data_IF_157858652621
#
_entry.id   IF_157858652621
#
_cell.length_a   1.000
_cell.length_b   1.000
_cell.length_c   1.000
_cell.angle_alpha   90.00
_cell.angle_beta   90.00
_cell.angle_gamma   90.00
#
_symmetry.space_group_name_H-M   'P 1'
#
loop_
_entity.id
_entity.type
_entity.pdbx_description
1 polymer ?
#
# COMPACT_ATOMS: atom_id res chain seq x y z
N UNK A 1 -6.97 -41.98 16.82
CA UNK A 1 -7.69 -41.25 17.64
C UNK A 1 -7.67 -40.45 18.36
N UNK A 2 -6.53 -40.49 19.23
CA UNK A 2 -6.16 -40.11 20.42
C UNK A 2 -5.69 -38.46 20.23
N UNK A 3 -4.42 -38.94 18.68
CA UNK A 3 -3.12 -37.52 18.41
C UNK A 3 -3.95 -36.59 17.76
N UNK A 4 -5.51 -36.88 16.74
CA UNK A 4 -6.00 -36.11 16.21
C UNK A 4 -6.89 -35.27 17.54
N UNK A 5 -7.48 -35.71 18.23
CA UNK A 5 -7.61 -35.06 19.94
C UNK A 5 -7.35 -34.15 20.68
N UNK A 6 -5.52 -34.33 20.58
CA UNK A 6 -4.59 -34.08 21.07
C UNK A 6 -4.25 -32.44 20.52
N UNK A 7 -3.80 -32.57 19.30
CA UNK A 7 -3.81 -31.36 18.13
C UNK A 7 -5.01 -30.19 18.14
N UNK A 8 -6.46 -31.01 18.13
CA UNK A 8 -7.68 -30.26 18.39
C UNK A 8 -7.45 -29.17 19.46
N UNK A 9 -7.33 -29.75 20.64
CA UNK A 9 -7.14 -29.59 22.00
C UNK A 9 -5.95 -28.50 22.19
N UNK A 10 -5.01 -28.22 21.51
CA UNK A 10 -4.18 -27.32 21.24
C UNK A 10 -4.16 -26.25 20.36
N UNK A 11 -4.51 -26.41 19.50
CA UNK A 11 -5.55 -25.39 18.52
C UNK A 11 -6.54 -24.80 19.03
N UNK A 12 -7.39 -25.44 19.82
CA UNK A 12 -8.51 -24.85 20.84
C UNK A 12 -7.67 -23.85 21.78
N UNK A 13 -6.43 -24.48 22.37
CA UNK A 13 -6.08 -23.42 23.20
C UNK A 13 -5.21 -22.84 23.17
N UNK A 14 -4.55 -22.98 21.64
CA UNK A 14 -3.95 -21.19 21.08
C UNK A 14 -5.29 -20.50 21.08
N UNK A 15 -6.08 -20.96 20.85
CA UNK A 15 -7.72 -20.32 20.06
C UNK A 15 -7.53 -19.16 21.85
N UNK A 16 -7.35 -20.21 23.01
CA UNK A 16 -8.07 -19.45 23.96
C UNK A 16 -6.99 -18.12 24.18
N UNK A 17 -6.21 -18.03 24.12
CA UNK A 17 -5.31 -16.80 24.70
C UNK A 17 -4.81 -15.99 23.18
N UNK A 18 -5.39 -15.58 22.91
CA UNK A 18 -5.64 -14.10 21.71
C UNK A 18 -5.88 -12.80 22.92
N UNK A 19 -4.65 -12.15 22.68
CA UNK A 19 -4.11 -11.39 23.11
C UNK A 19 -4.85 -10.52 22.16
N UNK A 20 -6.65 -9.62 22.73
CA UNK A 20 -7.28 -8.45 21.90
C UNK A 20 -6.55 -7.38 21.67
N UNK A 21 -6.21 -6.84 20.51
CA UNK A 21 -5.61 -5.65 20.20
C UNK A 21 -6.66 -4.80 19.92
N UNK A 22 -6.49 -3.77 20.76
CA UNK A 22 -7.19 -1.97 20.79
C UNK A 22 -7.03 -1.10 20.47
N UNK A 23 -5.67 -0.75 19.88
CA UNK A 23 -5.19 0.28 19.43
C UNK A 23 -4.09 -0.02 18.21
N UNK A 24 -3.92 0.92 17.41
CA UNK A 24 -2.78 1.21 16.39
C UNK A 24 -1.27 1.05 17.26
N UNK A 25 -1.56 2.10 18.28
CA UNK A 25 -0.04 1.76 18.72
C UNK A 25 0.31 0.21 19.56
N UNK A 26 -0.60 -0.83 19.68
CA UNK A 26 -0.19 -2.21 20.34
C UNK A 26 1.17 -2.89 19.63
N UNK A 27 2.31 -3.14 19.88
CA UNK A 27 3.04 -3.43 19.65
C UNK A 27 3.29 -4.91 19.01
N UNK A 28 2.08 -5.65 19.07
CA UNK A 28 1.61 -6.70 19.08
C UNK A 28 0.52 -6.69 17.70
N UNK A 29 0.54 -5.34 17.13
CA UNK A 29 -0.39 -5.44 15.73
C UNK A 29 -0.03 -5.90 14.49
N UNK A 30 1.09 -5.94 14.50
CA UNK A 30 1.77 -6.82 13.18
C UNK A 30 2.37 -8.16 13.46
N UNK A 31 1.93 -8.55 14.70
CA UNK A 31 3.05 -10.07 14.97
C UNK A 31 2.56 -11.20 14.22
N UNK A 32 1.54 -11.12 14.21
CA UNK A 32 0.65 -12.00 13.10
C UNK A 32 1.22 -12.29 11.85
N UNK A 33 2.12 -11.48 10.88
CA UNK A 33 2.26 -11.54 9.74
C UNK A 33 3.89 -11.91 9.80
N UNK A 34 4.04 -12.73 8.93
CA UNK A 34 5.63 -13.41 8.71
C UNK A 34 5.70 -12.35 7.82
N UNK A 35 7.89 -11.68 8.40
CA UNK A 35 8.54 -10.66 7.66
C UNK A 35 8.73 -11.04 6.58
N UNK A 36 9.49 -12.31 6.38
CA UNK A 36 10.42 -12.99 5.44
C UNK A 36 10.10 -12.01 4.01
N UNK A 37 8.74 -12.60 3.71
CA UNK A 37 8.22 -12.77 2.17
C UNK A 37 8.52 -11.40 1.69
N UNK A 38 7.92 -10.37 2.62
CA UNK A 38 8.13 -9.00 2.36
C UNK A 38 9.53 -8.40 2.97
N UNK A 39 10.91 -9.01 3.46
CA UNK A 39 12.07 -8.82 3.41
C UNK A 39 12.64 -9.11 2.32
N UNK A 40 12.45 -9.98 1.35
CA UNK A 40 12.77 -10.82 -0.07
C UNK A 40 12.70 -9.85 -1.18
N UNK A 41 11.70 -8.60 -0.91
CA UNK A 41 10.79 -7.73 -1.76
C UNK A 41 12.22 -6.53 -1.31
N UNK A 42 11.99 -5.97 -0.07
CA UNK A 42 13.01 -5.12 0.29
C UNK A 42 14.32 -5.34 0.62
N UNK A 43 14.93 -6.34 0.25
CA UNK A 43 16.49 -6.95 -0.27
C UNK A 43 16.52 -6.65 -1.66
N UNK A 44 15.51 -6.48 -2.26
CA UNK A 44 15.77 -6.70 -3.95
C UNK A 44 15.83 -8.03 -4.86
N UNK A 45 15.41 -9.13 -3.84
CA UNK A 45 15.20 -10.71 -4.19
C UNK A 45 14.28 -10.48 -5.34
N UNK A 46 13.22 -10.11 -5.22
CA UNK A 46 11.76 -10.13 -5.54
C UNK A 46 11.61 -8.87 -6.15
N UNK A 47 11.59 -9.30 -6.81
CA UNK A 47 10.48 -7.43 -7.58
C UNK A 47 9.54 -7.40 -7.39
N UNK A 48 9.05 -6.32 -6.84
CA UNK A 48 7.22 -6.15 -6.43
C UNK A 48 6.71 -5.46 -8.41
N UNK A 49 5.52 -6.57 -8.01
CA UNK A 49 4.32 -6.73 -8.90
C UNK A 49 2.85 -6.52 -8.25
N UNK A 50 2.23 -5.50 -8.84
CA UNK A 50 1.00 -5.33 -8.07
C UNK A 50 -0.11 -4.69 -8.78
N UNK A 51 -1.45 -5.57 -9.14
CA UNK A 51 -2.45 -5.64 -9.31
C UNK A 51 -3.30 -4.24 -8.62
N UNK A 52 -3.82 -3.67 -9.34
CA UNK A 52 -4.98 -2.14 -9.28
C UNK A 52 -6.06 -2.79 -9.91
N UNK A 53 -6.59 -2.88 -9.04
CA UNK A 53 -8.09 -2.39 -8.94
C UNK A 53 -9.19 -1.39 -8.65
N UNK A 54 -10.32 -1.24 -9.21
CA UNK A 54 -11.75 -0.48 -8.58
C UNK A 54 -12.71 -1.43 -8.64
N UNK A 55 -12.65 -2.28 -7.68
CA UNK A 55 -13.38 -3.47 -7.61
C UNK A 55 -14.63 -3.06 -6.64
N UNK A 56 -15.82 -3.72 -7.18
CA UNK A 56 -16.50 -4.05 -6.86
C UNK A 56 -17.77 -3.60 -5.30
N UNK A 57 -17.86 -2.40 -5.62
CA UNK A 57 -18.46 -2.05 -4.12
C UNK A 57 -19.01 -0.80 -5.34
N UNK A 58 -20.05 -0.72 -5.59
CA UNK A 58 -20.97 0.29 -6.34
C UNK A 58 -21.00 1.20 -4.77
N UNK A 59 -20.12 2.22 -4.72
CA UNK A 59 -20.44 3.54 -4.39
C UNK A 59 -21.42 4.21 -5.01
N UNK A 60 -23.31 3.89 -4.80
CA UNK A 60 -23.80 4.28 -5.74
C UNK A 60 -23.97 5.64 -6.14
N UNK A 61 -23.86 6.39 -4.84
CA UNK A 61 -23.37 7.76 -4.97
C UNK A 61 -21.89 8.26 -5.81
N UNK A 62 -21.47 7.62 -5.71
CA UNK A 62 -19.94 8.02 -6.93
C UNK A 62 -18.76 6.81 -7.57
N UNK A 63 -19.56 6.59 -8.79
CA UNK A 63 -18.99 5.27 -9.48
C UNK A 63 -17.58 5.65 -10.26
N UNK A 64 -17.48 6.80 -10.25
CA UNK A 64 -16.29 7.59 -10.94
C UNK A 64 -15.13 7.17 -9.88
N UNK A 65 -15.40 7.30 -8.82
CA UNK A 65 -14.04 7.85 -7.71
C UNK A 65 -12.94 6.87 -8.05
N UNK A 66 -13.66 5.56 -7.65
CA UNK A 66 -12.44 4.27 -7.36
C UNK A 66 -11.46 4.07 -8.69
N UNK A 67 -12.39 4.08 -10.04
CA UNK A 67 -11.40 4.62 -11.01
C UNK A 67 -10.36 4.88 -11.18
N UNK A 68 -11.12 6.57 -10.59
CA UNK A 68 -9.94 7.56 -10.68
C UNK A 68 -8.90 7.65 -9.64
N UNK A 69 -8.99 7.04 -8.41
CA UNK A 69 -8.05 6.48 -7.67
C UNK A 69 -7.19 5.62 -8.44
N UNK A 70 -7.47 4.49 -8.82
CA UNK A 70 -6.95 3.50 -9.08
C UNK A 70 -6.04 3.99 -9.93
N UNK A 71 -7.03 5.30 -11.21
CA UNK A 71 -5.53 5.88 -12.04
C UNK A 71 -4.05 6.40 -11.49
N UNK A 72 -4.77 7.01 -10.39
CA UNK A 72 -3.57 7.95 -9.56
C UNK A 72 -2.78 6.84 -8.95
N UNK A 73 -2.99 5.89 -8.56
CA UNK A 73 -2.58 5.06 -7.83
C UNK A 73 -1.72 4.21 -9.05
N UNK A 74 -1.74 3.51 -9.81
CA UNK A 74 -1.32 3.28 -11.07
C UNK A 74 0.03 3.90 -11.60
N UNK A 75 0.05 5.62 -11.59
CA UNK A 75 0.91 6.87 -11.62
C UNK A 75 2.62 6.43 -10.86
N UNK A 76 1.47 6.17 -9.34
CA UNK A 76 2.47 5.83 -7.79
C UNK A 76 3.05 4.51 -7.87
N UNK A 77 2.82 3.55 -8.00
CA UNK A 77 3.41 2.13 -7.58
C UNK A 77 3.95 1.94 -9.25
N UNK A 78 5.19 1.36 -8.84
CA UNK A 78 5.86 0.91 -10.29
C UNK A 78 5.73 -0.82 -10.62
N UNK A 79 5.31 -1.23 -12.06
CA UNK A 79 5.19 -2.20 -11.77
C UNK A 79 4.01 -2.83 -11.87
N UNK A 80 2.93 -1.89 -11.60
CA UNK A 80 1.46 -2.33 -11.64
C UNK A 80 0.65 -1.99 -13.07
N UNK A 81 -0.38 -2.74 -12.92
CA UNK A 81 -1.25 -3.19 -13.81
C UNK A 81 -2.79 -2.79 -13.26
N UNK A 82 -3.63 -2.44 -14.17
CA UNK A 82 -4.78 -2.38 -14.09
C UNK A 82 -5.57 -3.40 -14.53
N UNK A 83 -6.64 -4.07 -13.23
CA UNK A 83 -7.73 -5.03 -13.82
C UNK A 83 -8.62 -4.40 -13.70
N UNK A 84 -9.79 -4.51 -15.25
CA UNK A 84 -10.96 -3.82 -15.18
C UNK A 84 -11.30 -5.33 -15.26
N UNK A 85 -12.70 -5.01 -14.27
CA UNK A 85 -13.19 -6.76 -13.80
C UNK A 85 -14.78 -6.19 -14.76
N UNK A 86 -15.47 -7.04 -14.93
CA UNK A 86 -16.57 -7.47 -15.73
C UNK A 86 -17.87 -6.49 -14.95
N UNK A 87 -19.03 -5.86 -15.27
CA UNK A 87 -19.89 -4.93 -14.53
C UNK A 87 -20.68 -5.77 -13.95
N UNK A 88 -21.18 -6.12 -12.77
CA UNK A 88 -22.39 -7.19 -12.26
C UNK A 88 -21.84 -8.36 -12.05
N UNK A 89 -20.57 -8.79 -12.00
CA UNK A 89 -20.29 -10.11 -11.60
C UNK A 89 -19.37 -9.69 -10.42
N UNK A 90 -20.17 -10.39 -8.68
CA UNK A 90 -19.77 -10.07 -8.17
C UNK A 90 -17.98 -10.37 -7.61
N UNK A 91 -17.06 -10.76 -8.01
CA UNK A 91 -15.63 -11.33 -7.88
C UNK A 91 -15.27 -11.16 -6.18
N UNK A 92 -15.35 -12.30 -5.40
CA UNK A 92 -14.94 -11.95 -4.00
C UNK A 92 -13.13 -12.14 -3.76
N UNK A 93 -12.70 -11.28 -2.87
CA UNK A 93 -11.71 -11.16 -2.25
C UNK A 93 -10.92 -12.29 -3.32
N UNK A 94 -11.28 -13.72 -3.02
CA UNK A 94 -10.19 -15.17 -2.97
C UNK A 94 -10.34 -15.09 -4.47
N UNK A 95 -11.05 -14.67 -6.00
CA UNK A 95 -10.90 -14.83 -6.74
C UNK A 95 -10.17 -13.64 -7.47
N UNK A 96 -10.21 -12.74 -7.09
CA UNK A 96 -9.52 -11.24 -7.13
C UNK A 96 -7.60 -11.64 -6.63
N UNK A 97 -7.90 -11.75 -5.66
CA UNK A 97 -6.76 -12.68 -5.47
C UNK A 97 -5.80 -14.24 -6.09
N UNK A 98 -6.96 -14.81 -6.65
CA UNK A 98 -6.19 -15.88 -7.15
C UNK A 98 -6.18 -15.11 -9.01
N UNK A 99 -6.10 -14.34 -9.66
CA UNK A 99 -6.08 -13.70 -10.76
C UNK A 99 -4.67 -12.93 -10.24
N UNK A 100 -4.29 -11.87 -9.48
CA UNK A 100 -2.92 -11.64 -8.78
C UNK A 100 -2.34 -12.30 -8.48
N UNK A 101 -2.35 -13.97 -8.20
CA UNK A 101 -1.08 -14.98 -8.01
C UNK A 101 -0.86 -15.46 -9.41
N UNK A 102 -2.01 -15.71 -10.18
CA UNK A 102 -1.96 -16.35 -11.96
C UNK A 102 -0.89 -15.47 -12.50
N UNK A 103 -1.04 -14.12 -12.42
CA UNK A 103 0.00 -13.10 -12.69
C UNK A 103 1.60 -12.89 -12.24
N UNK A 104 1.43 -13.65 -11.16
CA UNK A 104 2.83 -13.43 -10.17
C UNK A 104 3.04 -11.78 -9.70
N UNK A 105 1.54 -11.60 -9.30
CA UNK A 105 2.03 -10.57 -8.33
C UNK A 105 2.66 -10.52 -6.78
N UNK A 106 3.20 -9.76 -6.50
CA UNK A 106 3.21 -9.78 -4.78
C UNK A 106 2.55 -9.14 -4.33
N UNK A 107 1.42 -8.18 -5.04
CA UNK A 107 0.49 -7.19 -4.49
C UNK A 107 -0.61 -7.34 -4.83
N UNK A 108 -1.70 -6.42 -4.42
CA UNK A 108 -2.93 -6.11 -4.50
C UNK A 108 -3.68 -5.25 -3.94
N UNK A 109 -3.82 -4.01 -4.83
CA UNK A 109 -4.69 -2.80 -4.32
C UNK A 109 -5.28 -2.53 -5.18
N UNK A 110 -6.81 -2.68 -3.85
CA UNK A 110 -8.12 -2.31 -4.48
C UNK A 110 -8.56 -1.07 -4.12
N UNK A 111 -8.85 -0.28 -4.70
CA UNK A 111 -9.52 1.16 -4.66
C UNK A 111 -11.33 1.28 -4.79
N UNK A 112 -11.67 1.89 -3.75
CA UNK A 112 -12.94 2.28 -3.83
C UNK A 112 -13.17 3.30 -3.13
N UNK A 113 -14.72 3.85 -2.97
CA UNK A 113 -15.07 4.89 -1.77
C UNK A 113 -16.38 4.24 -1.02
N UNK A 114 -16.10 4.08 0.08
CA UNK A 114 -16.79 3.92 1.04
C UNK A 114 -17.77 4.14 1.03
N UNK A 115 -19.45 3.70 2.05
CA UNK A 115 -20.55 3.91 2.26
C UNK A 115 -20.75 5.37 2.48
N UNK A 116 -20.02 5.54 3.38
CA UNK A 116 -19.78 7.31 3.69
C UNK A 116 -19.30 8.06 3.18
N UNK A 117 -18.87 7.56 1.64
CA UNK A 117 -18.64 8.72 0.73
C UNK A 117 -16.69 8.68 0.96
N UNK A 118 -15.70 8.13 1.73
CA UNK A 118 -14.69 8.27 1.83
C UNK A 118 -14.18 7.32 0.95
N UNK A 119 -12.90 8.11 0.34
CA UNK A 119 -12.09 7.30 -0.82
C UNK A 119 -11.43 6.42 0.46
N UNK A 120 -10.89 5.43 -0.13
CA UNK A 120 -9.97 4.42 0.43
C UNK A 120 -9.12 3.54 -0.90
N UNK A 121 -7.83 3.33 -0.37
CA UNK A 121 -7.10 1.97 -0.73
C UNK A 121 -7.09 0.80 0.26
N UNK A 122 -7.12 -0.79 -0.44
CA UNK A 122 -6.99 -1.58 0.34
C UNK A 122 -5.87 -2.13 -0.60
N UNK A 123 -4.88 -2.45 0.56
CA UNK A 123 -3.50 -3.09 -0.02
C UNK A 123 -3.13 -4.47 1.09
N UNK A 124 -3.38 -5.49 -0.23
CA UNK A 124 -3.34 -6.99 0.29
C UNK A 124 -2.24 -6.99 -0.36
N UNK A 125 -0.90 -7.77 0.81
CA UNK A 125 0.28 -7.86 0.30
C UNK A 125 0.08 -9.94 0.05
N UNK A 126 0.08 -10.32 -1.06
CA UNK A 126 -0.03 -11.81 -1.42
C UNK A 126 1.70 -12.64 -1.08
N UNK A 127 2.40 -12.28 -0.02
CA UNK A 127 3.13 -12.29 0.26
C UNK A 127 3.07 -13.13 1.54
N UNK A 128 2.42 -12.45 2.61
CA UNK A 128 2.10 -13.00 4.09
C UNK A 128 0.45 -12.63 4.08
N UNK A 129 -0.55 -12.15 3.47
CA UNK A 129 -1.65 -12.01 3.92
C UNK A 129 -2.28 -10.54 4.63
N UNK A 130 -1.42 -9.71 4.74
CA UNK A 130 -1.39 -8.77 5.19
C UNK A 130 -2.30 -7.61 4.46
N UNK A 131 -3.40 -7.12 5.13
CA UNK A 131 -4.10 -6.62 4.29
C UNK A 131 -4.73 -5.06 5.31
N UNK A 132 -3.87 -4.09 4.52
CA UNK A 132 -4.11 -2.75 5.21
C UNK A 132 -5.31 -1.10 4.50
N UNK A 133 -6.47 -1.14 5.26
CA UNK A 133 -7.12 -0.49 4.71
C UNK A 133 -6.70 1.13 5.01
N UNK A 134 -6.42 1.73 3.89
CA UNK A 134 -5.89 2.70 4.23
C UNK A 134 -6.71 4.25 3.26
N UNK A 135 -7.17 4.95 4.09
CA UNK A 135 -8.21 6.29 3.58
C UNK A 135 -7.58 7.14 2.84
N UNK A 136 -8.00 7.61 1.83
CA UNK A 136 -6.88 8.51 0.66
C UNK A 136 -8.05 10.35 0.87
N UNK A 137 -6.73 10.83 1.84
CA UNK A 137 -7.03 12.60 1.77
C UNK A 137 -6.99 13.45 0.85
N UNK A 138 -7.33 14.25 0.78
CA UNK A 138 -7.09 15.37 0.07
C UNK A 138 -6.05 14.73 -1.24
N UNK A 139 -6.54 14.06 -2.12
CA UNK A 139 -6.75 13.84 -3.48
C UNK A 139 -6.26 14.78 -4.40
N UNK A 140 -4.94 15.14 -4.89
CA UNK A 140 -4.79 16.35 -6.14
C UNK A 140 -4.46 15.43 -7.07
N UNK A 141 -5.03 14.84 -8.33
CA UNK A 141 -4.90 14.29 -9.02
C UNK A 141 -3.47 15.06 -10.04
N UNK A 142 -2.58 14.32 -10.59
CA UNK A 142 -1.36 14.10 -10.60
C UNK A 142 -1.39 15.45 -12.29
N UNK A 143 -2.68 15.43 -13.02
CA UNK A 143 -2.84 16.32 -14.57
C UNK A 143 -3.62 17.62 -13.55
N UNK A 144 -3.97 18.01 -12.06
CA UNK A 144 -4.19 19.42 -11.54
C UNK A 144 -3.20 19.84 -10.87
N UNK A 145 -1.78 19.29 -11.10
CA UNK A 145 -0.22 19.85 -10.40
C UNK A 145 0.27 20.50 -11.45
N UNK A 146 0.16 21.97 -10.90
CA UNK A 146 1.28 23.24 -12.16
C UNK A 146 2.51 22.89 -11.96
N UNK A 147 2.77 23.10 -13.18
CA UNK A 147 4.26 22.60 -13.88
C UNK A 147 4.85 21.76 -13.57
N UNK A 148 4.50 20.55 -13.58
CA UNK A 148 4.59 19.31 -13.49
C UNK A 148 5.54 18.93 -14.14
N UNK A 149 6.74 17.90 -13.83
CA UNK A 149 7.89 17.19 -14.44
C UNK A 149 7.31 15.93 -14.94
N UNK A 150 7.98 15.59 -15.98
CA UNK A 150 7.53 13.91 -16.48
C UNK A 150 8.29 13.60 -16.57
N UNK A 151 8.39 12.50 -15.49
CA UNK A 151 10.38 11.70 -15.56
C UNK A 151 10.33 10.43 -16.58
N UNK A 152 11.32 9.88 -16.77
CA UNK A 152 11.36 8.92 -18.21
C UNK A 152 10.63 7.52 -17.01
N UNK A 153 9.68 6.94 -17.47
CA UNK A 153 8.81 6.01 -17.57
C UNK A 153 9.75 4.49 -16.84
N UNK A 154 10.98 4.90 -17.29
CA UNK A 154 12.05 3.52 -16.52
C UNK A 154 13.02 3.88 -15.68
N UNK A 155 12.49 4.66 -15.15
CA UNK A 155 13.35 5.18 -13.74
C UNK A 155 12.36 5.16 -12.06
N UNK A 156 13.01 4.03 -11.60
CA UNK A 156 12.39 4.10 -10.39
C UNK A 156 12.67 4.91 -9.48
N UNK A 157 10.99 5.15 -8.49
CA UNK A 157 11.65 6.48 -7.86
C UNK A 157 12.44 5.94 -5.97
N UNK A 158 13.47 6.60 -5.79
CA UNK A 158 13.73 6.56 -4.61
C UNK A 158 13.12 6.96 -3.30
N UNK A 159 12.45 5.49 -2.63
CA UNK A 159 11.77 5.94 -1.76
C UNK A 159 12.55 6.57 -0.71
N UNK A 160 11.75 7.95 0.15
CA UNK A 160 12.05 8.67 1.26
C UNK A 160 10.62 8.27 2.02
N UNK A 161 11.03 7.41 3.34
CA UNK A 161 10.49 7.32 4.42
C UNK A 161 10.55 8.10 5.86
N UNK A 162 10.15 9.39 6.00
CA UNK A 162 9.62 10.19 7.03
C UNK A 162 9.13 9.56 8.31
N UNK A 163 9.93 9.61 9.42
CA UNK A 163 8.40 9.71 10.84
C UNK A 163 7.84 8.13 11.25
N UNK A 164 8.14 7.47 10.73
CA UNK A 164 7.51 6.19 10.90
C UNK A 164 8.06 5.48 12.13
N UNK A 165 7.69 5.78 13.33
CA UNK A 165 7.73 5.50 14.68
C UNK A 165 7.07 4.55 15.76
N UNK A 166 5.65 5.25 14.97
CA UNK A 166 4.64 3.91 16.27
C UNK A 166 4.72 2.69 15.86
N UNK A 167 4.39 1.33 16.24
CA UNK A 167 4.21 0.01 15.96
C UNK A 167 3.26 0.08 14.32
N UNK A 168 1.81 0.64 14.22
CA UNK A 168 1.37 1.16 13.45
C UNK A 168 1.96 1.38 11.98
N UNK A 169 2.57 2.54 12.15
CA UNK A 169 2.80 3.60 11.13
C UNK A 169 4.37 2.64 10.23
N UNK A 170 5.12 1.72 11.45
CA UNK A 170 6.67 0.87 11.06
C UNK A 170 5.81 0.00 9.93
N UNK A 171 5.22 -0.91 10.23
CA UNK A 171 4.07 -1.62 9.22
C UNK A 171 3.84 -1.68 7.97
N UNK A 172 2.89 -0.56 8.23
CA UNK A 172 2.21 -0.08 7.42
C UNK A 172 3.44 0.74 6.40
N UNK A 173 4.41 1.42 6.82
CA UNK A 173 5.63 2.07 5.92
C UNK A 173 6.16 0.53 4.79
N UNK A 174 6.70 -0.06 5.78
CA UNK A 174 7.16 -1.78 5.36
C UNK A 174 6.26 -2.23 4.37
N UNK A 175 4.73 -2.34 4.53
CA UNK A 175 4.13 -2.58 3.54
C UNK A 175 3.80 -1.71 2.20
N UNK A 176 3.78 -0.57 2.86
CA UNK A 176 3.67 0.26 1.24
C UNK A 176 5.61 0.43 0.75
N UNK A 177 6.68 0.50 1.75
CA UNK A 177 7.77 -0.18 0.48
C UNK A 177 7.85 -1.09 -0.08
N UNK A 178 7.05 -2.09 0.43
CA UNK A 178 6.91 -3.29 -0.68
C UNK A 178 6.05 -3.61 -1.95
N UNK A 179 5.80 -2.27 -1.71
CA UNK A 179 4.92 -1.65 -3.46
C UNK A 179 6.10 -1.19 -4.45
N UNK A 180 7.06 -0.63 -4.31
CA UNK A 180 7.96 -0.12 -4.77
C UNK A 180 9.23 -1.24 -4.90
N UNK A 181 9.94 -1.23 -6.35
CA UNK A 181 11.34 -2.12 -6.01
C UNK A 181 12.46 -1.41 -5.36
N UNK A 182 13.55 -1.90 -5.12
CA UNK A 182 14.74 -1.98 -4.22
C UNK A 182 15.40 -0.99 -5.39
N UNK A 183 15.78 0.31 -5.12
CA UNK A 183 16.59 1.11 -6.26
C UNK A 183 17.94 0.91 -5.62
N UNK A 184 19.13 -0.40 -6.49
CA UNK A 184 20.67 0.00 -6.67
C UNK A 184 21.16 0.54 -6.79
N UNK A 185 20.93 1.76 -7.91
CA UNK A 185 21.87 2.74 -8.01
C UNK A 185 20.85 4.01 -8.45
N UNK A 186 20.43 4.82 -7.27
CA UNK A 186 19.94 6.01 -7.14
C UNK A 186 20.35 6.99 -7.99
N UNK A 187 19.93 6.93 -8.63
CA UNK A 187 19.95 8.66 -10.00
C UNK A 187 19.23 9.77 -9.09
N UNK A 188 20.01 10.71 -8.51
CA UNK A 188 19.67 11.65 -7.75
C UNK A 188 18.66 12.58 -8.25
N UNK A 189 17.72 12.04 -8.96
CA UNK A 189 16.48 12.81 -9.96
C UNK A 189 15.22 12.00 -9.79
N UNK A 190 14.47 11.47 -9.29
CA UNK A 190 13.30 10.81 -8.72
C UNK A 190 12.99 10.62 -7.90
N UNK A 191 12.30 11.08 -7.08
CA UNK A 191 12.24 10.67 -5.07
C UNK A 191 10.71 10.69 -4.94
N UNK A 192 10.36 9.67 -4.73
CA UNK A 192 8.92 9.27 -4.04
C UNK A 192 9.05 9.49 -2.19
N UNK A 193 8.38 10.77 -1.63
CA UNK A 193 8.28 10.99 0.24
C UNK A 193 7.19 10.47 0.03
N UNK A 194 7.24 9.72 1.05
CA UNK A 194 6.11 9.37 2.26
C UNK A 194 6.57 9.55 3.61
N UNK A 195 5.54 11.07 4.18
CA UNK A 195 6.36 11.42 5.13
C UNK A 195 5.23 11.64 6.13
N UNK A 196 5.02 10.87 7.35
CA UNK A 196 4.00 10.30 8.42
C UNK A 196 4.34 11.43 9.38
N UNK A 197 3.23 12.15 9.35
CA UNK A 197 2.60 13.10 10.59
C UNK A 197 1.60 12.62 11.59
N UNK A 198 1.54 12.56 12.99
CA UNK A 198 0.40 12.53 13.95
C UNK A 198 -0.74 11.44 13.10
N UNK A 199 0.01 9.99 12.50
CA UNK A 199 -0.90 8.87 11.72
C UNK A 199 -1.19 9.39 10.49
N UNK A 200 -1.12 10.33 9.79
CA UNK A 200 -1.03 10.17 8.69
C UNK A 200 0.10 10.70 7.48
N UNK A 201 0.14 9.72 6.61
CA UNK A 201 1.16 9.63 5.38
C UNK A 201 0.81 10.52 4.35
N UNK A 202 1.53 11.74 4.06
CA UNK A 202 1.63 12.37 2.94
C UNK A 202 2.55 11.93 2.14
N UNK A 203 1.90 11.88 0.57
CA UNK A 203 2.47 11.70 -0.46
C UNK A 203 3.23 12.92 -1.45
N UNK A 204 4.21 12.63 -1.84
CA UNK A 204 4.56 13.51 -2.71
C UNK A 204 5.89 12.98 -3.90
N UNK A 205 6.17 13.21 -4.75
CA UNK A 205 6.92 12.85 -5.85
C UNK A 205 7.68 13.81 -6.39
N UNK A 206 8.67 13.98 -6.29
CA UNK A 206 9.97 14.79 -6.78
C UNK A 206 10.57 14.66 -7.67
N UNK A 207 11.07 15.42 -9.04
CA UNK A 207 11.79 14.78 -10.12
C UNK A 207 12.62 16.01 -9.60
N UNK A 208 14.14 15.94 -9.39
CA UNK A 208 15.24 16.42 -8.72
C UNK A 208 16.11 17.27 -10.23
N UNK A 209 16.00 18.25 -10.76
CA UNK A 209 17.08 19.03 -11.59
C UNK A 209 18.11 19.54 -10.39
N UNK A 210 19.46 19.11 -10.87
CA UNK A 210 20.59 19.33 -10.53
C UNK A 210 21.77 20.15 -11.50
N UNK A 211 21.78 21.63 -11.27
CA UNK A 211 22.11 22.64 -11.96
C UNK A 211 23.93 22.40 -11.42
N UNK A 212 24.43 22.44 -12.58
CA UNK A 212 25.98 22.37 -12.30
C UNK A 212 26.57 23.47 -11.77
N UNK A 213 27.28 23.58 -10.71
CA UNK A 213 28.21 24.54 -9.97
C UNK A 213 29.05 25.59 -11.15
N UNK A 214 28.49 27.26 -11.17
CA UNK A 214 29.34 27.78 -12.08
C UNK A 214 30.79 27.90 -11.74
N UNK A 215 31.38 27.51 -10.62
CA UNK A 215 32.30 28.24 -10.06
C UNK A 215 32.74 26.86 -9.25
N UNK A 216 34.40 26.73 -9.55
CA UNK A 216 34.98 25.84 -8.56
C UNK A 216 34.59 25.99 -7.13
N UNK A 217 34.27 25.77 -6.57
CA UNK A 217 33.80 25.77 -4.64
C UNK A 217 32.58 25.94 -4.47
N UNK A 218 31.48 26.13 -5.55
CA UNK A 218 30.08 26.63 -4.88
C UNK A 218 29.28 25.16 -5.32
N UNK A 219 28.37 24.87 -4.34
CA UNK A 219 27.42 23.75 -4.20
C UNK A 219 26.47 23.46 -5.54
N UNK A 220 26.27 22.41 -5.88
CA UNK A 220 24.80 22.58 -6.78
C UNK A 220 23.79 22.81 -6.17
N UNK A 221 23.02 24.21 -7.15
CA UNK A 221 21.56 24.43 -6.78
C UNK A 221 20.84 22.88 -7.15
N UNK A 222 19.83 22.46 -6.37
CA UNK A 222 18.92 21.60 -6.45
C UNK A 222 17.77 22.21 -6.62
N UNK A 223 17.25 22.05 -7.49
CA UNK A 223 15.53 22.54 -8.08
C UNK A 223 14.69 21.02 -7.65
N UNK A 224 13.19 21.22 -7.26
CA UNK A 224 12.40 20.32 -7.47
C UNK A 224 11.29 20.53 -8.00
N UNK A 225 10.88 19.53 -8.82
CA UNK A 225 9.50 19.75 -9.18
C UNK A 225 8.78 18.15 -9.05
N UNK A 226 7.25 18.58 -8.73
CA UNK A 226 6.69 17.63 -8.80
C UNK A 226 6.29 17.03 -10.07
N UNK A 227 5.88 15.55 -9.89
CA UNK A 227 5.65 14.79 -11.01
C UNK A 227 4.76 13.57 -10.49
N UNK A 228 4.10 13.65 -9.55
CA UNK A 228 2.62 12.64 -8.93
C UNK A 228 1.62 13.43 -8.30
N UNK A 229 0.43 12.13 -8.21
CA UNK A 229 -0.47 13.09 -7.08
C UNK A 229 0.10 13.69 -6.12
N UNK A 230 -0.78 14.19 -5.18
CA UNK A 230 -0.79 14.57 -3.70
C UNK A 230 -1.69 13.93 -3.26
N UNK A 231 -1.62 13.16 -2.20
CA UNK A 231 -2.68 13.06 -1.15
C UNK A 231 -2.07 12.20 0.28
N UNK A 232 -3.11 11.91 1.49
CA UNK A 232 -2.77 11.54 2.53
C UNK A 232 -3.34 10.05 2.36
N UNK A 233 -2.80 9.70 3.09
CA UNK A 233 -2.88 8.07 3.50
C UNK A 233 -2.93 7.96 4.86
N UNK A 234 -4.63 7.63 5.73
CA UNK A 234 -4.61 7.03 6.96
C UNK A 234 -5.15 5.81 7.00
N UNK A 235 -4.20 5.18 8.07
CA UNK A 235 -4.66 3.39 8.78
C UNK A 235 -5.68 3.48 9.29
N UNK A 236 -6.83 2.87 8.61
CA UNK A 236 -8.28 3.03 8.89
C UNK A 236 -8.36 1.48 9.77
N UNK A 237 -7.73 0.33 9.02
CA UNK A 237 -8.44 -0.94 9.86
C UNK A 237 -6.92 -2.00 8.90
N UNK A 238 -6.90 -2.94 9.84
CA UNK A 238 -6.06 -4.11 9.72
C UNK A 238 -6.54 -5.45 9.61
N UNK A 239 -6.25 -6.67 8.45
CA UNK A 239 -6.79 -7.85 8.87
C UNK A 239 -5.64 -8.46 8.12
N UNK A 240 -6.11 -10.02 8.60
CA UNK A 240 -5.04 -10.45 7.69
C UNK A 240 -5.73 -11.95 7.18
N UNK A 241 -5.77 -11.77 5.69
CA UNK A 241 -6.09 -12.71 4.85
C UNK A 241 -5.77 -13.57 4.18
N UNK A 242 -6.22 -14.87 4.46
CA UNK A 242 -5.98 -16.31 4.26
C UNK A 242 -5.73 -16.33 2.43
N UNK A 243 -4.51 -16.39 2.33
CA UNK A 243 -4.00 -16.58 0.53
C UNK A 243 -4.72 -17.40 -0.37
N UNK A 244 -4.95 -18.67 0.24
CA UNK A 244 -5.70 -19.60 -0.43
C UNK A 244 -7.61 -19.85 -0.35
N UNK A 245 -7.93 -19.39 0.65
CA UNK A 245 -9.21 -19.70 0.90
C UNK A 245 -10.30 -17.85 0.71
N UNK A 246 -9.29 -16.95 1.03
CA UNK A 246 -9.81 -15.51 1.27
C UNK A 246 -10.41 -15.47 2.41
N UNK A 247 -10.48 -15.92 3.30
CA UNK A 247 -11.23 -15.53 4.44
C UNK A 247 -10.11 -14.48 5.27
N UNK A 248 -10.94 -14.08 5.88
CA UNK A 248 -10.52 -12.66 6.71
C UNK A 248 -10.60 -12.56 7.79
N UNK A 249 -9.64 -12.12 8.60
CA UNK A 249 -9.13 -11.99 10.50
C UNK A 249 -9.10 -11.21 10.96
N UNK A 250 -9.86 -10.12 10.89
CA UNK A 250 -9.62 -8.68 11.62
C UNK A 250 -8.72 -9.10 12.70
N UNK A 251 -7.74 -7.60 12.70
CA UNK A 251 -6.58 -7.65 13.74
C UNK A 251 -7.01 -6.58 14.37
N UNK A 252 -7.34 -5.53 13.75
CA UNK A 252 -8.19 -4.43 14.13
C UNK A 252 -8.89 -3.58 13.20
N UNK A 253 -9.87 -2.99 13.37
CA UNK A 253 -10.97 -2.82 12.97
C UNK A 253 -11.88 -1.46 13.59
N UNK A 254 -11.34 -0.69 13.85
CA UNK A 254 -12.11 0.63 14.91
C UNK A 254 -13.58 0.89 13.86
N UNK A 255 -14.44 1.61 14.23
CA UNK A 255 -15.51 1.55 13.77
C UNK A 255 -15.21 3.05 12.99
N UNK A 256 -15.71 3.22 11.75
CA UNK A 256 -15.38 4.50 10.57
C UNK A 256 -16.36 5.50 11.48
N UNK A 257 -14.76 6.49 11.66
CA UNK A 257 -15.11 7.64 11.82
C UNK A 257 -16.10 8.67 11.16
N UNK A 258 -17.70 8.75 11.64
CA UNK A 258 -18.53 9.65 10.37
C UNK A 258 -18.72 11.15 10.50
#
# INVERSE_FOLDING_TARGET
>A
MEVTKRAKTEELAQSKVRREIKSFDDGGLWAEFEPEGIDRILSGEIKPKTLITGYGLKSIGFPQRGALIAKEMLSVFPNSRYAKWEFGNPYSLKEVMGVAKERGCTSLVIAYTNAVGHDEICTVSLMNGARAYLRVLDLIPREDIPDQASPPRRLYPELHMDLFTSPASVGTARLIQSLFPKVTHPRRKNVACFQNQNGHVFYRHYWLHVEKADLAGERPRVTRKECGPRFGLRLTGLSKVALDTGKEKDIFMPPLDY
#
